data_IF_499489833724
#
_entry.id   IF_499489833724
#
_cell.length_a   1.000
_cell.length_b   1.000
_cell.length_c   1.000
_cell.angle_alpha   90.00
_cell.angle_beta   90.00
_cell.angle_gamma   90.00
#
_symmetry.space_group_name_H-M   'P 1'
#
loop_
_entity.id
_entity.type
_entity.pdbx_description
1 polymer ?
#
# COMPACT_ATOMS: atom_id res chain seq x y z
N UNK A 1 -3.78 16.48 -0.35
CA UNK A 1 -3.00 17.52 -0.90
C UNK A 1 -1.32 17.04 -0.79
N UNK A 2 -0.05 17.52 -0.83
CA UNK A 2 0.96 17.19 -1.03
C UNK A 2 1.43 17.16 0.00
N UNK A 3 2.32 16.05 0.23
CA UNK A 3 3.57 16.11 1.80
C UNK A 3 4.21 17.03 2.22
N UNK A 4 4.33 17.42 3.36
CA UNK A 4 4.87 17.89 3.49
C UNK A 4 6.01 17.53 5.08
N UNK A 5 7.28 18.42 5.73
CA UNK A 5 8.01 18.43 6.54
C UNK A 5 7.27 18.06 7.70
N UNK A 6 5.95 18.27 7.74
CA UNK A 6 5.42 18.13 9.42
C UNK A 6 4.49 16.44 9.15
N UNK A 7 3.97 16.37 7.95
CA UNK A 7 3.48 15.14 7.80
C UNK A 7 5.14 13.60 8.27
N UNK A 8 5.79 14.41 7.73
CA UNK A 8 7.37 12.99 7.91
C UNK A 8 7.93 13.54 9.40
N UNK A 9 7.16 14.28 9.99
CA UNK A 9 7.85 14.57 11.73
C UNK A 9 6.83 14.17 12.36
N UNK A 10 5.90 13.68 11.73
CA UNK A 10 4.84 13.06 12.40
C UNK A 10 4.75 11.58 12.18
N UNK A 11 4.99 11.22 11.24
CA UNK A 11 5.06 9.78 10.56
C UNK A 11 6.51 9.12 11.21
N UNK A 12 7.70 9.85 11.48
CA UNK A 12 8.75 9.49 12.27
C UNK A 12 8.61 9.55 13.79
N UNK A 13 7.64 10.26 14.49
CA UNK A 13 7.55 10.05 16.06
C UNK A 13 6.79 9.12 16.27
N UNK A 14 5.56 8.36 15.12
CA UNK A 14 4.47 8.02 15.33
C UNK A 14 5.45 5.97 15.33
N UNK A 15 6.43 6.12 14.84
CA UNK A 15 7.30 5.11 14.71
C UNK A 15 8.63 5.12 15.70
N UNK A 16 8.68 6.18 15.96
CA UNK A 16 10.03 6.18 16.68
C UNK A 16 11.07 6.24 16.16
N UNK A 17 11.09 6.38 14.99
CA UNK A 17 12.58 6.77 14.00
C UNK A 17 12.82 8.18 13.36
N UNK A 18 14.16 8.47 12.88
CA UNK A 18 14.39 9.38 12.32
C UNK A 18 13.70 10.19 11.24
N UNK A 19 13.11 11.35 10.59
CA UNK A 19 13.11 11.74 9.36
C UNK A 19 13.33 11.27 8.73
N UNK A 20 14.96 11.46 8.27
CA UNK A 20 15.79 11.16 7.53
C UNK A 20 14.89 9.18 6.80
N UNK A 21 14.87 8.52 8.11
CA UNK A 21 14.77 7.23 8.34
C UNK A 21 12.89 6.79 7.16
N UNK A 22 11.97 8.10 8.03
CA UNK A 22 10.71 7.69 6.90
C UNK A 22 11.26 8.19 5.66
N UNK A 23 11.87 9.18 5.32
CA UNK A 23 11.94 9.53 3.56
C UNK A 23 12.60 8.77 2.86
N UNK A 24 13.04 7.80 3.94
CA UNK A 24 14.17 6.94 3.24
C UNK A 24 12.82 5.87 2.37
N UNK A 25 12.38 5.26 3.47
CA UNK A 25 11.00 3.96 3.06
C UNK A 25 10.41 4.88 2.13
N UNK A 26 9.37 6.02 2.04
CA UNK A 26 8.49 6.82 1.66
C UNK A 26 9.41 6.60 0.10
N UNK A 27 11.24 6.99 -0.37
CA UNK A 27 11.43 7.07 -1.22
C UNK A 27 11.31 5.29 -1.78
N UNK A 28 12.05 4.54 -1.32
CA UNK A 28 11.57 3.05 -1.95
C UNK A 28 10.91 2.03 -1.55
N UNK A 29 9.64 2.38 -0.94
CA UNK A 29 8.72 1.47 -0.61
C UNK A 29 7.70 1.81 -1.02
N UNK A 30 7.03 3.33 -1.44
CA UNK A 30 6.84 3.74 -2.45
C UNK A 30 6.40 3.47 -4.36
N UNK A 31 5.18 3.34 -4.69
CA UNK A 31 4.90 3.61 -6.44
C UNK A 31 5.28 4.27 -6.80
N UNK A 32 6.13 5.70 -6.44
CA UNK A 32 5.91 7.26 -6.70
C UNK A 32 4.72 7.96 -6.41
N UNK A 33 3.89 8.37 -7.36
CA UNK A 33 3.25 9.07 -6.93
C UNK A 33 1.90 8.28 -6.54
N UNK A 34 1.14 8.91 -5.34
CA UNK A 34 -0.13 8.16 -4.67
C UNK A 34 -1.70 8.22 -5.73
N UNK A 35 -1.72 9.14 -6.38
CA UNK A 35 -2.44 9.55 -7.75
C UNK A 35 -2.09 9.52 -9.01
N UNK A 36 -2.77 9.16 -9.81
CA UNK A 36 -3.08 9.25 -11.34
C UNK A 36 -2.71 10.49 -11.74
N UNK A 37 -2.62 11.07 -13.27
CA UNK A 37 -2.70 12.09 -13.73
C UNK A 37 -4.37 12.74 -13.95
N UNK A 38 -5.06 11.70 -13.88
CA UNK A 38 -6.96 11.51 -13.46
C UNK A 38 -6.74 12.21 -12.48
N UNK A 39 -6.08 12.64 -11.59
CA UNK A 39 -6.14 12.51 -9.71
C UNK A 39 -7.34 11.71 -9.29
N UNK A 40 -7.01 10.42 -9.81
CA UNK A 40 -8.04 9.46 -9.37
C UNK A 40 -6.74 8.60 -7.97
N UNK A 41 -6.89 7.92 -7.33
CA UNK A 41 -5.97 7.61 -6.08
C UNK A 41 -5.66 6.25 -7.26
N UNK A 42 -4.33 6.09 -6.72
CA UNK A 42 -3.47 5.05 -7.62
C UNK A 42 -4.54 3.51 -6.68
N UNK A 43 -4.43 2.70 -7.65
CA UNK A 43 -5.45 1.44 -7.29
C UNK A 43 -4.64 0.18 -8.49
N UNK A 44 -4.58 -0.88 -7.69
CA UNK A 44 -4.31 -2.34 -8.34
C UNK A 44 -5.63 -2.94 -7.57
N UNK A 45 -5.98 -4.01 -8.66
CA UNK A 45 -7.48 -4.66 -8.18
C UNK A 45 -6.58 -6.42 -8.66
N UNK A 46 -7.13 -6.74 -7.82
CA UNK A 46 -6.68 -8.27 -7.04
C UNK A 46 -7.54 -9.24 -7.37
N UNK A 47 -7.99 -9.76 -8.50
CA UNK A 47 -9.12 -10.84 -8.61
C UNK A 47 -9.34 -12.41 -7.85
N UNK A 48 -8.04 -12.87 -7.44
CA UNK A 48 -7.76 -13.77 -6.39
C UNK A 48 -8.22 -13.20 -4.99
N UNK A 49 -7.79 -11.90 -4.68
CA UNK A 49 -8.26 -11.59 -3.40
C UNK A 49 -9.74 -10.97 -3.22
N UNK A 50 -10.34 -10.87 -4.63
CA UNK A 50 -12.01 -10.33 -4.77
C UNK A 50 -12.55 -12.12 -4.08
N UNK A 51 -12.12 -13.13 -4.86
CA UNK A 51 -12.82 -14.65 -4.61
C UNK A 51 -12.66 -14.88 -3.16
N UNK A 52 -11.70 -14.42 -2.62
CA UNK A 52 -11.56 -14.55 -1.22
C UNK A 52 -12.82 -14.42 -0.38
N UNK A 53 -12.63 -12.42 -0.84
CA UNK A 53 -13.45 -11.87 0.25
C UNK A 53 -15.26 -11.87 -0.22
N UNK A 54 -15.57 -12.25 -1.86
CA UNK A 54 -16.97 -11.82 -2.20
C UNK A 54 -17.54 -12.74 -1.50
N UNK A 55 -19.06 -12.55 -1.18
CA UNK A 55 -19.69 -13.75 -0.58
C UNK A 55 -20.67 -14.63 -1.60
N UNK A 56 -20.39 -14.26 -3.20
CA UNK A 56 -20.93 -15.14 -4.17
C UNK A 56 -19.64 -15.64 -4.79
N UNK A 57 -18.82 -16.12 -4.52
CA UNK A 57 -17.80 -16.21 -4.77
C UNK A 57 -17.35 -17.66 -5.80
N UNK A 58 -18.03 -18.01 -5.51
CA UNK A 58 -18.45 -19.40 -6.65
C UNK A 58 -19.45 -19.37 -8.14
N UNK A 59 -20.09 -18.50 -8.01
CA UNK A 59 -21.00 -18.05 -9.18
C UNK A 59 -20.28 -16.93 -9.59
N UNK A 60 -19.74 -16.03 -9.27
CA UNK A 60 -19.23 -15.03 -9.68
C UNK A 60 -17.70 -15.59 -10.09
N UNK A 61 -16.91 -16.24 -9.77
CA UNK A 61 -15.43 -16.98 -10.63
C UNK A 61 -16.26 -17.87 -11.62
N UNK A 62 -17.42 -18.37 -12.05
CA UNK A 62 -17.71 -19.13 -13.35
C UNK A 62 -18.30 -17.69 -14.28
N UNK A 63 -18.99 -16.42 -13.78
CA UNK A 63 -19.70 -15.97 -14.98
C UNK A 63 -18.89 -14.86 -14.81
N UNK A 64 -17.71 -14.34 -13.93
CA UNK A 64 -16.56 -13.10 -14.30
C UNK A 64 -15.32 -13.73 -14.11
N UNK A 65 -14.56 -14.68 -15.08
CA UNK A 65 -13.43 -15.58 -14.76
C UNK A 65 -12.27 -14.74 -14.54
N UNK A 66 -12.30 -13.97 -15.01
CA UNK A 66 -11.47 -12.36 -15.11
C UNK A 66 -11.24 -11.31 -13.86
N UNK A 67 -12.62 -11.55 -13.50
CA UNK A 67 -12.16 -10.96 -11.97
C UNK A 67 -12.31 -11.55 -10.88
N UNK A 68 -12.85 -12.35 -10.91
CA UNK A 68 -12.91 -13.38 -9.97
C UNK A 68 -12.10 -14.92 -9.95
N UNK A 69 -11.37 -14.68 -9.34
CA UNK A 69 -10.42 -16.17 -9.59
C UNK A 69 -10.01 -16.80 -8.36
N UNK A 70 -9.73 -18.07 -7.78
CA UNK A 70 -8.74 -18.69 -7.05
C UNK A 70 -7.30 -18.30 -6.94
N UNK A 71 -6.88 -18.72 -7.38
CA UNK A 71 -5.56 -18.66 -7.87
C UNK A 71 -4.76 -17.61 -8.25
N UNK A 72 -3.41 -16.79 -7.51
CA UNK A 72 -2.88 -15.63 -8.13
C UNK A 72 -2.45 -15.72 -9.87
N UNK A 73 -2.90 -15.18 -10.52
CA UNK A 73 -2.63 -15.07 -11.76
C UNK A 73 -2.33 -13.68 -12.53
N UNK A 74 -1.06 -13.49 -13.09
CA UNK A 74 -0.69 -11.58 -14.26
C UNK A 74 -1.80 -11.63 -14.90
N UNK A 75 -1.98 -12.76 -15.97
CA UNK A 75 -2.92 -12.89 -16.98
C UNK A 75 -4.23 -12.10 -17.14
N UNK A 76 -4.85 -11.83 -16.05
CA UNK A 76 -5.95 -10.39 -16.35
C UNK A 76 -5.57 -9.18 -15.60
N UNK A 77 -4.30 -9.12 -15.30
CA UNK A 77 -4.02 -7.66 -14.41
C UNK A 77 -3.55 -6.99 -15.78
N UNK A 78 -4.22 -5.17 -16.08
CA UNK A 78 -3.62 -4.96 -17.02
C UNK A 78 -2.34 -3.82 -16.68
N UNK A 79 -1.79 -3.60 -18.00
CA UNK A 79 -0.68 -3.31 -17.87
C UNK A 79 -0.17 -1.82 -17.39
N UNK A 80 -1.40 -0.67 -17.09
CA UNK A 80 -1.47 0.21 -16.35
C UNK A 80 -2.60 0.48 -15.04
N UNK A 81 -2.47 1.48 -14.30
CA UNK A 81 -3.82 1.94 -13.02
C UNK A 81 -4.92 2.27 -13.54
N UNK A 82 -4.61 3.01 -14.36
CA UNK A 82 -6.22 3.52 -15.12
C UNK A 82 -7.18 2.43 -15.94
N UNK A 83 -6.55 1.43 -16.47
CA UNK A 83 -7.51 0.28 -16.68
C UNK A 83 -7.82 -0.65 -15.42
N UNK A 84 -7.22 -0.62 -14.56
CA UNK A 84 -7.32 -1.50 -13.01
C UNK A 84 -8.90 -0.65 -12.57
N UNK A 85 -9.28 0.43 -12.69
CA UNK A 85 -10.37 1.13 -12.70
C UNK A 85 -11.55 0.15 -13.30
N UNK A 86 -11.31 -0.18 -14.43
CA UNK A 86 -11.95 -0.94 -15.10
C UNK A 86 -12.72 -1.98 -14.87
N UNK A 87 -11.47 -2.38 -13.98
CA UNK A 87 -11.98 -4.37 -13.12
C UNK A 87 -12.17 -3.61 -12.08
N UNK A 88 -12.24 -3.01 -11.34
CA UNK A 88 -12.59 -2.14 -9.96
C UNK A 88 -13.98 -2.08 -10.36
N UNK A 89 -14.28 -1.16 -11.21
CA UNK A 89 -15.78 -0.58 -11.35
C UNK A 89 -16.30 -1.50 -11.29
N UNK A 90 -16.46 -3.18 -12.03
CA UNK A 90 -17.00 -4.25 -12.75
C UNK A 90 -17.07 -4.88 -11.26
N UNK A 91 -15.98 -4.93 -10.64
CA UNK A 91 -16.24 -6.14 -9.28
C UNK A 91 -16.95 -4.93 -8.23
N UNK A 92 -17.14 -4.12 -8.07
CA UNK A 92 -17.54 -3.26 -7.26
C UNK A 92 -18.90 -3.25 -7.24
N UNK A 93 -19.29 -3.03 -8.62
CA UNK A 93 -20.91 -3.42 -9.23
C UNK A 93 -21.45 -4.36 -8.59
N UNK A 94 -20.41 -5.81 -8.21
CA UNK A 94 -21.08 -7.10 -7.63
C UNK A 94 -21.07 -7.00 -6.58
N UNK A 95 -19.94 -6.76 -5.83
CA UNK A 95 -19.58 -6.94 -4.37
C UNK A 95 -18.56 -5.60 -3.99
N UNK A 96 -19.21 -4.47 -3.52
CA UNK A 96 -18.66 -3.53 -3.26
C UNK A 96 -17.39 -3.62 -2.46
N UNK A 97 -18.07 -4.27 -1.14
CA UNK A 97 -17.17 -4.17 0.02
C UNK A 97 -16.17 -4.94 -0.53
N UNK A 98 -16.03 -6.26 -1.16
CA UNK A 98 -14.87 -7.13 -1.09
C UNK A 98 -14.54 -6.91 -2.30
N UNK A 99 -14.64 -5.67 -3.28
CA UNK A 99 -13.87 -4.82 -4.57
C UNK A 99 -12.52 -4.33 -3.17
N UNK A 100 -12.90 -3.30 -2.62
CA UNK A 100 -12.57 -2.65 -1.99
C UNK A 100 -11.55 -3.39 -0.82
N UNK A 101 -12.03 -4.54 -0.35
CA UNK A 101 -10.65 -5.06 0.24
C UNK A 101 -10.19 -6.00 -0.87
N UNK A 102 -9.63 -6.50 -1.60
CA UNK A 102 -9.42 -7.11 -2.52
C UNK A 102 -8.82 -6.04 -3.71
N UNK A 103 -8.22 -4.49 -3.51
CA UNK A 103 -8.05 -3.34 -3.96
C UNK A 103 -6.69 -2.79 -2.91
N UNK A 104 -5.13 -3.08 -3.74
CA UNK A 104 -4.30 -1.88 -3.51
C UNK A 104 -4.43 -0.39 -3.14
N UNK A 105 -4.41 0.55 -2.70
CA UNK A 105 -4.71 2.03 -2.16
C UNK A 105 -3.44 2.40 -2.64
N UNK A 106 -3.43 3.62 -3.40
CA UNK A 106 -2.39 4.48 -3.20
C UNK A 106 -0.80 4.53 -3.35
N UNK A 107 -0.20 5.36 -2.79
CA UNK A 107 1.19 5.72 -3.03
C UNK A 107 2.22 4.46 -2.77
N UNK A 108 1.91 3.60 -1.35
CA UNK A 108 2.53 2.58 -0.61
C UNK A 108 1.39 1.30 -1.03
N UNK A 109 0.59 1.27 -1.78
CA UNK A 109 -0.44 0.04 -2.26
C UNK A 109 -1.05 -0.56 -1.34
N UNK A 110 -1.86 0.09 0.28
CA UNK A 110 -2.27 -0.59 0.82
C UNK A 110 -3.30 -1.51 0.77
N UNK A 111 -2.75 -2.64 0.87
CA UNK A 111 -4.51 -3.87 0.87
C UNK A 111 -5.86 -3.15 1.62
N UNK A 112 -6.78 -3.35 0.70
CA UNK A 112 -7.82 -2.44 1.72
C UNK A 112 -8.11 -4.00 2.74
N UNK A 113 -8.03 -4.95 2.74
CA UNK A 113 -8.45 -5.89 3.52
C UNK A 113 -7.88 -5.78 5.35
N UNK A 114 -6.78 -4.47 4.90
CA UNK A 114 -5.58 -4.31 6.24
C UNK A 114 -6.83 -3.08 7.07
N UNK A 115 -8.04 -2.55 6.47
CA UNK A 115 -8.88 -1.53 7.20
C UNK A 115 -9.12 -1.43 8.55
N UNK A 116 -9.47 -2.70 9.23
CA UNK A 116 -9.03 -2.91 10.93
C UNK A 116 -7.82 -2.78 11.73
N UNK A 117 -6.95 -3.33 10.61
CA UNK A 117 -5.89 -3.16 11.72
C UNK A 117 -4.93 -2.00 11.76
N UNK A 118 -5.55 -1.25 10.29
CA UNK A 118 -5.13 0.29 10.61
C UNK A 118 -6.06 1.48 11.06
N UNK A 119 -7.27 0.83 11.79
CA UNK A 119 -7.86 1.30 12.79
C UNK A 119 -8.68 2.10 12.28
N UNK A 120 -9.79 1.82 10.63
CA UNK A 120 -11.01 2.06 10.19
C UNK A 120 -12.20 1.18 10.71
N UNK A 121 -13.60 1.59 10.77
CA UNK A 121 -14.40 0.95 11.05
C UNK A 121 -15.32 -0.27 9.69
N UNK A 122 -14.59 0.43 8.57
CA UNK A 122 -14.89 -0.07 7.18
C UNK A 122 -13.84 0.16 6.01
N UNK A 123 -14.06 -0.47 5.45
CA UNK A 123 -12.62 -0.61 3.93
C UNK A 123 -13.11 0.67 3.55
N UNK A 124 -14.43 1.34 3.05
CA UNK A 124 -15.10 2.70 2.62
C UNK A 124 -14.24 3.98 3.22
N UNK A 125 -14.47 3.88 4.90
CA UNK A 125 -13.73 4.94 5.38
C UNK A 125 -12.00 5.11 5.17
N UNK A 126 -11.50 3.74 5.35
CA UNK A 126 -10.07 3.85 4.67
C UNK A 126 -10.02 4.21 3.54
N UNK A 127 -10.53 3.81 2.07
CA UNK A 127 -10.66 4.40 1.10
C UNK A 127 -10.93 5.97 0.75
N UNK A 128 -11.84 6.44 1.70
CA UNK A 128 -12.09 7.70 1.47
C UNK A 128 -11.22 8.47 2.20
N UNK A 129 -10.38 8.45 3.04
CA UNK A 129 -9.68 8.76 4.10
C UNK A 129 -8.32 9.22 3.13
N UNK A 130 -7.50 7.52 2.06
CA UNK A 130 -6.65 7.62 1.26
C UNK A 130 -6.46 8.19 0.36
N UNK A 131 -8.05 8.95 -0.13
CA UNK A 131 -8.24 9.93 -1.60
C UNK A 131 -7.89 11.18 -1.12
N UNK A 132 -7.70 11.48 0.15
CA UNK A 132 -7.75 13.01 0.49
C UNK A 132 -6.11 13.67 0.47
N UNK A 133 -5.12 12.55 0.16
CA UNK A 133 -4.05 12.98 -0.08
C UNK A 133 -2.84 11.68 0.35
N UNK A 134 -1.56 12.08 0.12
CA UNK A 134 -0.11 11.71 0.15
C UNK A 134 0.60 11.39 1.67
N UNK A 135 -0.20 12.73 2.31
CA UNK A 135 -0.46 12.56 3.66
C UNK A 135 -0.71 11.40 4.34
N UNK A 136 -2.01 11.12 4.14
CA UNK A 136 -3.01 10.00 4.80
C UNK A 136 -2.09 8.81 4.38
N UNK A 137 -2.26 8.57 3.07
CA UNK A 137 -1.55 7.27 2.47
C UNK A 137 -0.17 6.81 3.18
N UNK A 138 0.54 7.79 3.78
CA UNK A 138 2.06 7.62 4.48
C UNK A 138 1.25 7.66 6.13
N UNK A 139 0.76 7.78 6.11
CA UNK A 139 -0.13 7.88 7.84
C UNK A 139 -0.32 6.00 7.91
N UNK A 140 -1.51 6.12 7.17
CA UNK A 140 -1.96 4.69 7.10
C UNK A 140 -1.01 3.77 6.99
N UNK A 141 0.03 3.68 5.88
CA UNK A 141 1.08 3.01 5.59
C UNK A 141 1.52 2.82 7.20
N UNK A 142 2.47 4.31 7.82
CA UNK A 142 2.94 3.65 9.68
C UNK A 142 2.05 3.20 10.51
N UNK A 143 0.52 3.37 10.12
CA UNK A 143 -0.28 2.92 10.96
C UNK A 143 0.16 1.09 10.70
N UNK A 144 -0.04 0.69 9.77
CA UNK A 144 0.46 -0.58 9.09
C UNK A 144 1.62 -1.56 9.96
N UNK A 145 2.48 -0.59 9.64
CA UNK A 145 3.79 -0.82 10.08
C UNK A 145 3.94 -0.83 11.56
N UNK A 146 3.44 -0.17 12.45
CA UNK A 146 2.99 -0.05 13.58
C UNK A 146 2.32 -1.68 14.21
N UNK A 147 1.13 -1.95 13.46
CA UNK A 147 0.53 -2.93 14.08
C UNK A 147 1.09 -4.39 13.72
N UNK A 148 1.58 -4.26 12.68
CA UNK A 148 2.36 -5.63 11.56
C UNK A 148 3.59 -5.68 12.88
N UNK A 149 4.35 -4.72 13.68
CA UNK A 149 5.69 -5.06 14.20
C UNK A 149 6.72 -4.59 13.53
N UNK A 150 6.34 -4.19 12.34
CA UNK A 150 7.88 -3.96 11.27
C UNK A 150 8.74 -2.86 11.40
N UNK A 151 7.92 -1.19 12.14
CA UNK A 151 8.32 -0.42 12.54
C UNK A 151 9.53 -0.58 13.40
N UNK A 152 9.64 -1.92 14.37
CA UNK A 152 10.84 -2.31 15.54
C UNK A 152 12.17 -2.48 14.63
N UNK A 153 12.14 -3.05 13.23
CA UNK A 153 12.94 -3.40 12.40
C UNK A 153 14.13 -2.20 11.93
N UNK A 154 12.91 -0.83 11.51
CA UNK A 154 13.48 0.35 11.49
C UNK A 154 13.86 1.02 12.25
N UNK A 155 13.55 0.69 13.59
CA UNK A 155 14.31 1.24 15.03
C UNK A 155 15.38 0.82 15.30
N UNK A 156 15.51 -0.38 15.34
CA UNK A 156 16.71 -1.44 15.06
C UNK A 156 17.67 -0.89 13.78
N UNK A 157 17.56 -0.30 12.96
CA UNK A 157 18.33 -0.48 11.62
C UNK A 157 18.22 -1.37 10.99
N UNK A 158 17.50 -2.71 10.81
CA UNK A 158 17.33 -3.67 10.18
C UNK A 158 16.66 -4.00 9.63
N UNK A 159 17.38 -3.16 7.97
CA UNK A 159 16.72 -3.07 6.94
C UNK A 159 16.44 -3.82 6.19
N UNK A 160 17.28 -5.39 6.41
CA UNK A 160 16.88 -6.54 5.96
C UNK A 160 16.13 -7.74 6.26
N UNK A 161 15.32 -7.54 7.17
CA UNK A 161 14.66 -7.88 8.30
C UNK A 161 13.57 -7.05 7.69
N UNK A 162 13.13 -5.88 7.75
CA UNK A 162 12.22 -4.79 7.57
C UNK A 162 11.71 -5.10 5.92
N UNK A 163 13.13 -5.11 4.73
CA UNK A 163 12.58 -5.51 3.76
C UNK A 163 11.92 -6.91 3.51
N UNK A 164 12.54 -8.02 3.83
CA UNK A 164 11.96 -8.91 3.71
C UNK A 164 10.61 -9.08 4.24
N UNK A 165 10.44 -9.07 5.54
CA UNK A 165 9.19 -8.94 6.26
C UNK A 165 7.76 -8.32 4.92
N UNK A 166 8.04 -6.93 4.83
CA UNK A 166 7.11 -6.08 3.98
C UNK A 166 6.90 -6.59 2.88
N UNK A 167 7.98 -7.02 1.36
CA UNK A 167 8.67 -6.85 0.56
C UNK A 167 8.21 -9.07 0.03
N UNK A 168 8.43 -9.32 1.17
CA UNK A 168 8.47 -10.92 1.02
C UNK A 168 10.01 -11.43 0.71
N UNK A 169 10.34 -12.59 0.77
CA UNK A 169 11.44 -13.49 0.56
C UNK A 169 12.70 -13.01 -0.54
N UNK A 170 11.22 -12.48 -1.43
CA UNK A 170 12.03 -12.07 -2.44
C UNK A 170 13.22 -10.48 -2.83
N UNK A 171 13.42 -9.99 -1.54
CA UNK A 171 13.26 -8.51 -1.53
C UNK A 171 14.57 -8.23 -2.19
N UNK A 172 15.78 -9.48 -1.96
CA UNK A 172 16.89 -9.15 -2.20
C UNK A 172 17.01 -8.72 -3.54
N UNK A 173 16.74 -9.10 -4.79
CA UNK A 173 16.41 -9.29 -6.06
C UNK A 173 15.80 -7.70 -6.64
N UNK A 174 15.23 -7.36 -5.76
CA UNK A 174 15.00 -5.53 -6.40
C UNK A 174 15.70 -4.63 -4.84
N UNK A 175 16.99 -5.31 -4.19
CA UNK A 175 17.76 -4.64 -3.66
C UNK A 175 17.34 -3.51 -2.20
N UNK A 176 16.00 -4.30 -1.92
CA UNK A 176 15.18 -2.76 -0.99
C UNK A 176 15.60 -2.39 0.28
N UNK A 177 16.26 -3.76 0.76
CA UNK A 177 17.00 -3.50 2.11
C UNK A 177 18.44 -2.58 2.03
N UNK A 178 19.39 -2.93 1.25
CA UNK A 178 20.50 -1.80 0.45
C UNK A 178 20.12 -0.18 0.24
N UNK A 179 19.19 0.04 -0.47
CA UNK A 179 18.62 1.22 -1.02
C UNK A 179 17.98 1.89 0.05
N UNK A 180 17.49 1.17 0.81
CA UNK A 180 16.63 1.67 2.42
C UNK A 180 18.01 2.60 3.11
N UNK A 181 19.20 1.50 3.23
CA UNK A 181 20.04 1.98 3.67
C UNK A 181 21.00 2.91 3.03
N UNK A 182 21.40 3.04 2.01
CA UNK A 182 21.72 4.03 1.63
C UNK A 182 20.96 5.61 1.40
N UNK A 183 19.78 5.34 1.44
CA UNK A 183 18.89 6.51 1.05
C UNK A 183 18.60 7.53 2.75
N UNK A 184 18.36 6.37 3.90
CA UNK A 184 18.53 6.70 5.50
C UNK A 184 20.07 7.58 5.23
N UNK A 185 21.12 7.10 4.91
CA UNK A 185 22.61 7.63 4.87
C UNK A 185 22.69 8.57 3.95
N UNK A 186 22.17 8.94 3.03
CA UNK A 186 22.02 10.26 2.55
C UNK A 186 20.89 11.28 2.86
N UNK A 187 20.07 11.28 3.36
CA UNK A 187 18.65 11.84 3.79
C UNK A 187 19.66 12.43 5.50
N UNK A 188 20.10 11.07 6.12
CA UNK A 188 20.77 12.06 7.50
C UNK A 188 21.71 13.17 7.06
N UNK A 189 22.75 13.24 5.94
CA UNK A 189 23.85 14.00 5.85
C UNK A 189 22.92 14.91 5.08
N UNK A 190 22.04 15.33 4.49
CA UNK A 190 21.69 16.29 3.61
C UNK A 190 19.90 16.53 4.76
N UNK A 191 19.14 16.51 5.64
CA UNK A 191 18.36 16.92 6.30
C UNK A 191 18.66 18.35 7.23
N UNK A 192 17.44 19.30 6.98
CA UNK A 192 18.24 20.20 7.86
C UNK A 192 16.33 20.41 8.41
N UNK A 193 16.34 20.07 9.78
CA UNK A 193 15.36 19.92 10.33
C UNK A 193 13.96 21.21 10.22
#
# INVERSE_FOLDING_TARGET
MEMTKEHLKQAAALLEVDVPTIMAVDTVESSGKGFLRSKKIKIKFEGHKFYVYAKKRDTLSKKYPTLCYPDFTQRFSPSNSEDEYRRFSQAFALDPEAAMMATSWGKFQMMGFNYKIVGFETVGDMVDYLKKGEAEQLEVFCRFLLAEGLHEYLQAEDYASFARAYNGPAYKTNKYDTKIKMYVTKYRRTYVP
#
